data_IF_080495614969
#
_entry.id   IF_080495614969
#
_cell.length_a   1.000
_cell.length_b   1.000
_cell.length_c   1.000
_cell.angle_alpha   90.00
_cell.angle_beta   90.00
_cell.angle_gamma   90.00
#
_symmetry.space_group_name_H-M   'P 1'
#
loop_
_entity.id
_entity.type
_entity.pdbx_description
1 polymer ?
#
# COMPACT_ATOMS: atom_id res chain seq x y z
N UNK A 1 14.94 4.73 -0.34
CA UNK A 1 15.70 6.27 -0.77
C UNK A 1 16.63 5.95 0.89
N UNK A 2 17.90 6.80 0.99
CA UNK A 2 18.93 6.57 1.51
C UNK A 2 18.23 7.37 2.95
N UNK A 3 18.69 6.58 4.07
CA UNK A 3 18.07 7.42 5.01
C UNK A 3 19.51 8.99 5.60
N UNK A 4 19.36 9.78 6.09
CA UNK A 4 20.02 10.63 6.20
C UNK A 4 21.03 9.89 7.43
N UNK A 5 20.62 9.02 8.10
CA UNK A 5 21.78 8.22 8.69
C UNK A 5 22.69 7.51 8.10
N UNK A 6 22.21 7.12 6.91
CA UNK A 6 22.96 6.33 5.92
C UNK A 6 24.36 6.74 5.68
N UNK A 7 23.73 8.23 4.84
CA UNK A 7 24.26 9.38 3.99
C UNK A 7 25.79 9.55 5.58
N UNK A 8 25.15 10.22 6.64
CA UNK A 8 26.40 10.03 7.35
C UNK A 8 27.14 8.80 8.19
N UNK A 9 26.90 7.82 8.04
CA UNK A 9 27.48 6.68 7.62
C UNK A 9 28.54 6.60 6.73
N UNK A 10 27.90 7.06 5.54
CA UNK A 10 29.27 7.11 4.24
C UNK A 10 30.15 8.20 4.47
N UNK A 11 29.79 9.17 4.97
CA UNK A 11 30.47 10.37 5.12
C UNK A 11 31.82 9.91 6.07
N UNK A 12 31.66 9.07 7.17
CA UNK A 12 32.55 9.11 8.04
C UNK A 12 33.17 7.65 7.74
N UNK A 13 32.99 7.11 7.26
CA UNK A 13 33.63 6.24 6.06
C UNK A 13 34.99 6.91 5.37
N UNK A 14 33.99 8.04 4.44
CA UNK A 14 35.01 8.37 3.70
C UNK A 14 36.40 9.33 4.26
N UNK A 15 36.05 9.63 5.63
CA UNK A 15 36.88 10.25 6.24
C UNK A 15 38.22 9.25 6.92
N UNK A 16 37.71 7.82 6.60
CA UNK A 16 38.27 6.86 7.31
C UNK A 16 39.12 5.78 6.42
N UNK A 17 40.22 5.67 5.24
CA UNK A 17 40.49 5.46 4.28
C UNK A 17 41.12 3.80 4.16
N UNK A 18 41.07 3.57 5.99
CA UNK A 18 41.91 2.16 5.99
C UNK A 18 40.54 1.73 7.01
N UNK A 19 39.56 2.18 6.91
CA UNK A 19 38.28 0.95 7.55
C UNK A 19 37.96 0.08 6.42
N UNK A 20 37.03 -0.82 6.85
CA UNK A 20 36.45 -1.83 6.20
C UNK A 20 35.29 -1.46 5.48
N UNK A 21 35.85 -1.95 4.04
CA UNK A 21 34.59 -1.79 3.20
C UNK A 21 33.47 -2.97 2.88
N UNK A 22 33.97 -3.63 4.33
CA UNK A 22 32.41 -4.49 4.25
C UNK A 22 31.57 -3.31 4.99
N UNK A 23 31.56 -2.69 5.50
CA UNK A 23 30.46 -1.98 6.20
C UNK A 23 30.13 -1.09 5.18
N UNK A 24 30.18 -0.85 3.90
CA UNK A 24 30.13 0.11 2.95
C UNK A 24 29.17 -1.08 2.02
N UNK A 25 29.30 -2.19 1.93
CA UNK A 25 28.87 -3.50 1.43
C UNK A 25 27.12 -3.40 2.23
N UNK A 26 27.88 -3.77 3.29
CA UNK A 26 26.28 -4.24 4.16
C UNK A 26 25.66 -2.60 3.98
N UNK A 27 25.36 -1.93 4.37
CA UNK A 27 24.94 -0.35 3.63
C UNK A 27 24.18 -0.51 2.61
N UNK A 28 24.96 -1.28 1.63
CA UNK A 28 24.11 -1.29 0.13
C UNK A 28 23.26 -2.81 -0.20
N UNK A 29 23.64 -3.73 0.41
CA UNK A 29 22.56 -4.31 1.02
C UNK A 29 21.24 -4.47 1.30
N UNK A 30 21.64 -3.86 2.81
CA UNK A 30 20.58 -3.38 3.69
C UNK A 30 19.72 -1.95 2.63
N UNK A 31 20.35 -1.46 1.93
CA UNK A 31 19.20 -0.86 1.04
C UNK A 31 18.48 -1.20 -0.05
N UNK A 32 19.40 -2.30 -1.09
CA UNK A 32 19.00 -3.13 -1.67
C UNK A 32 17.71 -3.92 -0.98
N UNK A 33 17.63 -4.28 -0.70
CA UNK A 33 16.70 -5.24 0.15
C UNK A 33 15.47 -4.19 1.03
N UNK A 34 15.41 -2.86 1.11
CA UNK A 34 14.39 -2.24 1.25
C UNK A 34 13.43 -1.73 0.02
N UNK A 35 14.55 -1.35 -1.18
CA UNK A 35 14.37 -1.31 -2.09
C UNK A 35 13.29 -2.29 -3.00
N UNK A 36 13.66 -3.27 -3.00
CA UNK A 36 13.21 -4.63 -3.38
C UNK A 36 11.91 -4.91 -2.34
N UNK A 37 11.95 -4.89 -1.48
CA UNK A 37 10.55 -4.90 -0.28
C UNK A 37 9.80 -3.72 -0.86
N UNK A 38 9.81 -2.56 -1.32
CA UNK A 38 8.99 -1.69 -1.48
C UNK A 38 8.58 -2.02 -3.11
N UNK A 39 9.35 -2.08 -4.15
CA UNK A 39 9.15 -3.07 -5.34
C UNK A 39 7.85 -3.96 -5.28
N UNK A 40 7.83 -5.00 -4.25
CA UNK A 40 6.93 -5.90 -4.36
C UNK A 40 5.55 -5.51 -3.62
N UNK A 41 5.61 -4.39 -2.46
CA UNK A 41 4.82 -3.81 -2.14
C UNK A 41 3.71 -3.12 -3.55
N UNK A 42 4.48 -2.51 -4.24
CA UNK A 42 3.70 -1.67 -5.44
C UNK A 42 3.65 -2.48 -6.76
N UNK A 43 4.42 -3.46 -6.45
CA UNK A 43 3.64 -4.89 -7.22
C UNK A 43 2.14 -4.87 -6.78
N UNK A 44 2.10 -5.84 -5.66
CA UNK A 44 1.01 -6.15 -5.34
C UNK A 44 -0.25 -5.61 -5.73
N UNK A 45 -0.03 -3.75 -5.01
CA UNK A 45 -0.98 -2.73 -5.39
C UNK A 45 -1.32 -2.71 -7.19
N UNK A 46 -0.24 -2.77 -7.47
CA UNK A 46 -0.45 -2.84 -9.09
C UNK A 46 -1.44 -3.68 -9.48
N UNK A 47 -1.59 -4.86 -8.62
CA UNK A 47 -1.95 -6.29 -9.36
C UNK A 47 -3.48 -5.85 -8.31
N UNK A 48 -3.95 -5.41 -7.90
CA UNK A 48 -4.63 -4.84 -6.63
C UNK A 48 -5.58 -3.90 -7.88
N UNK A 49 -5.15 -3.00 -8.32
CA UNK A 49 -5.77 -2.28 -9.32
C UNK A 49 -5.74 -2.04 -10.44
N UNK A 50 -5.50 -2.96 -11.51
CA UNK A 50 -5.25 -3.93 -12.50
C UNK A 50 -6.63 -4.37 -12.41
N UNK A 51 -6.68 -5.31 -11.46
CA UNK A 51 -8.11 -6.76 -11.02
C UNK A 51 -9.41 -5.80 -10.94
N UNK A 52 -9.33 -4.41 -9.97
CA UNK A 52 -10.48 -3.50 -9.98
C UNK A 52 -10.73 -2.88 -11.10
N UNK A 53 -9.77 -2.11 -11.86
CA UNK A 53 -9.86 -1.62 -13.31
C UNK A 53 -10.46 -2.82 -14.52
N UNK A 54 -10.61 -3.91 -14.40
CA UNK A 54 -11.11 -4.91 -15.31
C UNK A 54 -11.95 -4.82 -15.25
N UNK A 55 -12.78 -4.38 -13.96
CA UNK A 55 -14.13 -4.60 -13.53
C UNK A 55 -15.19 -3.37 -14.15
N UNK A 56 -14.25 -2.42 -14.45
CA UNK A 56 -15.18 -1.50 -15.43
C UNK A 56 -15.01 -1.62 -17.29
N UNK A 57 -16.32 -1.58 -17.39
CA UNK A 57 -16.40 -1.40 -18.90
C UNK A 57 -16.29 -0.18 -19.48
N UNK A 58 -15.50 -0.01 -20.55
CA UNK A 58 -14.99 1.41 -21.19
C UNK A 58 -16.32 2.32 -21.70
N UNK A 59 -17.37 1.81 -21.54
CA UNK A 59 -18.50 2.76 -21.85
C UNK A 59 -19.79 2.57 -20.86
N UNK A 60 -19.89 2.21 -19.85
CA UNK A 60 -20.68 2.16 -18.65
C UNK A 60 -20.62 3.46 -18.44
N UNK A 61 -22.31 3.66 -17.77
CA UNK A 61 -22.51 4.82 -17.19
C UNK A 61 -21.97 5.00 -15.65
N UNK A 62 -21.53 5.60 -14.91
CA UNK A 62 -20.95 5.78 -13.95
C UNK A 62 -21.79 5.28 -12.32
N UNK A 63 -23.70 5.23 -12.84
CA UNK A 63 -24.21 3.94 -12.32
C UNK A 63 -23.96 2.55 -12.55
N UNK A 64 -23.25 2.34 -13.77
CA UNK A 64 -23.01 0.67 -13.87
C UNK A 64 -21.32 0.59 -13.86
N UNK A 65 -20.58 1.27 -13.31
CA UNK A 65 -19.29 1.39 -13.09
C UNK A 65 -18.58 0.17 -12.03
N UNK A 66 -18.23 -0.70 -12.46
CA UNK A 66 -18.10 -1.98 -11.36
C UNK A 66 -16.82 -1.43 -10.25
N UNK A 67 -15.84 -0.49 -10.62
CA UNK A 67 -14.72 0.38 -9.89
C UNK A 67 -15.59 1.03 -8.70
N UNK A 68 -16.85 1.49 -8.83
CA UNK A 68 -17.39 2.64 -7.70
C UNK A 68 -17.93 1.36 -6.84
N UNK A 69 -18.86 0.25 -8.04
CA UNK A 69 -19.54 -0.58 -7.03
C UNK A 69 -18.93 -1.46 -6.05
N UNK A 70 -17.52 -2.03 -6.38
CA UNK A 70 -16.64 -2.54 -5.37
C UNK A 70 -16.02 -1.68 -4.46
N UNK A 71 -15.83 -0.72 -4.73
CA UNK A 71 -15.35 0.62 -3.55
C UNK A 71 -16.24 0.48 -2.91
N UNK A 72 -17.66 0.88 -2.90
CA UNK A 72 -18.56 1.11 -2.38
C UNK A 72 -19.12 -0.20 -1.79
N UNK A 73 -19.04 -1.43 -1.54
CA UNK A 73 -19.01 -2.67 -1.33
C UNK A 73 -17.77 -2.85 -0.53
N UNK A 74 -16.81 -2.92 -0.41
CA UNK A 74 -15.57 -2.88 0.02
C UNK A 74 -15.66 -1.94 1.59
N UNK A 75 -15.93 -0.78 0.96
CA UNK A 75 -16.42 0.26 2.19
C UNK A 75 -17.40 -0.37 3.30
N UNK A 76 -18.46 -0.89 2.50
CA UNK A 76 -19.45 -0.89 3.52
C UNK A 76 -19.25 -2.21 4.49
N UNK A 77 -18.26 -3.67 3.59
CA UNK A 77 -17.93 -4.63 4.13
C UNK A 77 -17.09 -4.29 5.76
N UNK A 78 -16.47 -3.41 5.45
CA UNK A 78 -16.35 -2.44 6.52
C UNK A 78 -16.80 -1.86 7.68
N UNK A 79 -17.98 -2.72 7.98
CA UNK A 79 -18.82 -2.74 8.71
C UNK A 79 -17.81 -2.05 10.03
N UNK A 80 -17.92 -0.72 10.50
CA UNK A 80 -16.72 -0.88 11.81
C UNK A 80 -17.23 -1.40 12.70
N UNK A 81 -16.37 -1.99 13.45
CA UNK A 81 -16.35 -2.53 15.13
C UNK A 81 -16.63 -1.82 16.22
N UNK A 82 -16.18 -0.23 15.45
CA UNK A 82 -16.37 0.33 16.81
C UNK A 82 -17.16 2.20 16.77
N UNK A 83 -18.14 1.76 16.02
CA UNK A 83 -19.36 2.79 16.13
C UNK A 83 -20.39 2.25 15.81
N UNK A 84 -21.37 2.38 16.76
CA UNK A 84 -22.65 2.26 16.65
C UNK A 84 -23.67 3.39 15.84
N UNK A 85 -24.33 3.22 14.85
CA UNK A 85 -24.99 3.95 13.63
C UNK A 85 -26.05 4.35 14.51
N UNK A 86 -26.72 4.92 15.27
CA UNK A 86 -28.00 5.57 16.11
C UNK A 86 -28.81 6.72 14.51
N UNK A 87 -29.54 6.18 14.50
CA UNK A 87 -30.76 7.39 13.63
C UNK A 87 -30.38 7.80 12.48
N UNK A 88 -31.23 7.71 11.02
CA UNK A 88 -32.32 6.76 11.12
C UNK A 88 -33.22 6.52 9.91
N UNK A 89 -34.49 5.43 10.25
CA UNK A 89 -35.98 5.10 9.34
C UNK A 89 -35.57 4.28 8.41
N UNK A 90 -36.06 2.96 9.22
CA UNK A 90 -37.25 1.99 8.84
C UNK A 90 -36.30 0.99 6.83
N UNK A 91 -35.87 0.59 6.95
CA UNK A 91 -37.07 -1.20 7.08
C UNK A 91 -36.77 -2.43 7.07
N UNK A 92 -37.44 -3.30 7.98
CA UNK A 92 -37.36 -4.48 8.58
C UNK A 92 -36.30 -5.58 7.66
N UNK A 93 -35.81 -6.40 8.31
CA UNK A 93 -34.65 -7.85 7.72
C UNK A 93 -35.42 -8.73 8.73
N UNK A 94 -36.09 -9.46 8.18
CA UNK A 94 -36.81 -11.25 8.23
C UNK A 94 -35.90 -12.18 8.51
N UNK A 95 -35.11 -12.28 9.28
CA UNK A 95 -34.51 -13.89 9.06
C UNK A 95 -35.08 -14.89 9.15
N UNK A 96 -35.38 -15.91 8.41
CA UNK A 96 -35.53 -17.48 8.39
C UNK A 96 -34.88 -18.23 9.76
#
# INVERSE_FOLDING_TARGET
GMSLDDVHQLLDLNTHPEADCRVVDQLIDDQLAHIRARIASLHTLERQLRTLRAQCRSDASVRECGILQELVAAAHDEGCVCHPVESGRSRTCKRK
#
